data_IF_275910263995
#
_entry.id   IF_275910263995
#
_cell.length_a   1.000
_cell.length_b   1.000
_cell.length_c   1.000
_cell.angle_alpha   90.00
_cell.angle_beta   90.00
_cell.angle_gamma   90.00
#
_symmetry.space_group_name_H-M   'P 1'
#
loop_
_entity.id
_entity.type
_entity.pdbx_description
1 polymer ?
#
# COMPACT_ATOMS: atom_id res chain seq x y z
N UNK A 1 -13.92 -2.15 -5.80
CA UNK A 1 -14.56 -1.14 -5.51
C UNK A 1 -15.07 -1.20 -3.74
N UNK A 2 -14.64 -0.14 -3.35
CA UNK A 2 -14.59 -0.61 -1.16
C UNK A 2 -16.33 -0.69 -0.98
N UNK A 3 -16.68 -1.51 -0.32
CA UNK A 3 -18.20 -1.64 0.13
C UNK A 3 -18.33 -0.85 1.36
N UNK A 4 -17.72 -0.17 2.14
CA UNK A 4 -17.44 1.14 2.99
C UNK A 4 -16.87 2.15 2.53
N UNK A 5 -17.12 3.64 3.16
CA UNK A 5 -16.57 4.37 3.38
C UNK A 5 -15.05 4.11 4.72
N UNK A 6 -14.08 5.07 4.45
CA UNK A 6 -12.98 4.93 5.69
C UNK A 6 -13.90 4.89 7.34
N UNK A 7 -14.71 6.31 7.53
CA UNK A 7 -15.18 6.28 8.54
C UNK A 7 -15.56 5.47 9.23
N UNK A 8 -16.68 4.62 8.36
CA UNK A 8 -17.16 3.75 8.48
C UNK A 8 -16.48 2.16 8.82
N UNK A 9 -15.34 1.79 8.10
CA UNK A 9 -13.92 1.28 8.95
C UNK A 9 -13.96 1.52 9.91
N UNK A 10 -13.72 2.58 10.43
CA UNK A 10 -13.37 2.91 11.65
C UNK A 10 -13.99 2.58 13.03
N UNK A 11 -15.21 3.18 12.65
CA UNK A 11 -16.45 2.63 13.77
C UNK A 11 -16.03 1.24 14.06
N UNK A 12 -16.39 0.43 12.42
CA UNK A 12 -16.42 -1.19 12.58
C UNK A 12 -14.60 -1.33 13.84
N UNK A 13 -13.45 -0.98 13.27
CA UNK A 13 -12.77 -1.35 13.83
C UNK A 13 -12.65 -0.63 15.68
N UNK A 14 -13.05 0.16 15.99
CA UNK A 14 -13.34 0.55 17.38
C UNK A 14 -14.50 -0.18 17.80
N UNK A 15 -15.51 -0.64 17.31
CA UNK A 15 -16.54 -1.54 18.02
C UNK A 15 -16.20 -2.56 18.21
N UNK A 16 -15.62 -3.46 16.98
CA UNK A 16 -14.62 -4.42 17.43
C UNK A 16 -13.30 -4.41 18.87
N UNK A 17 -12.53 -3.55 18.99
CA UNK A 17 -11.66 -3.01 19.85
C UNK A 17 -12.86 -3.39 21.26
N UNK A 18 -13.63 -2.74 21.20
CA UNK A 18 -14.95 -2.73 22.48
C UNK A 18 -15.55 -4.30 22.97
N UNK A 19 -15.32 -5.11 21.87
CA UNK A 19 -15.75 -6.27 22.17
C UNK A 19 -14.74 -7.21 22.33
N UNK A 20 -13.69 -7.04 22.70
CA UNK A 20 -12.30 -7.24 22.65
C UNK A 20 -12.05 -8.30 21.74
N UNK A 21 -12.62 -7.71 20.87
CA UNK A 21 -12.04 -8.93 19.35
C UNK A 21 -13.37 -10.27 19.28
N UNK A 22 -14.56 -10.17 19.73
CA UNK A 22 -15.38 -11.06 19.68
C UNK A 22 -16.17 -10.16 18.25
N UNK A 23 -16.14 -10.85 17.16
CA UNK A 23 -17.07 -10.47 15.95
C UNK A 23 -18.14 -10.20 15.89
N UNK A 24 -18.64 -11.51 16.36
CA UNK A 24 -20.11 -11.80 16.33
C UNK A 24 -20.77 -10.70 17.38
N UNK A 25 -20.14 -10.08 18.46
CA UNK A 25 -20.88 -9.02 19.57
C UNK A 25 -20.89 -8.20 18.93
N UNK A 26 -19.53 -7.73 17.91
CA UNK A 26 -19.24 -6.30 17.51
C UNK A 26 -20.18 -6.32 16.79
N UNK A 27 -20.79 -6.83 15.18
CA UNK A 27 -22.22 -7.08 14.67
C UNK A 27 -23.31 -6.74 15.11
N UNK A 28 -23.14 -7.58 16.48
CA UNK A 28 -24.96 -7.11 17.32
C UNK A 28 -24.95 -5.73 17.76
N UNK A 29 -23.65 -5.25 18.39
CA UNK A 29 -23.56 -3.57 19.01
C UNK A 29 -23.35 -2.63 17.90
N UNK A 30 -22.93 -2.88 16.65
CA UNK A 30 -22.80 -2.03 15.32
C UNK A 30 -24.32 -1.62 14.94
N UNK A 31 -25.18 -2.81 14.88
CA UNK A 31 -26.53 -2.84 14.51
C UNK A 31 -27.57 -1.61 15.61
N UNK A 32 -27.35 -1.71 17.02
CA UNK A 32 -27.67 -1.26 18.18
C UNK A 32 -27.49 0.41 17.90
N UNK A 33 -26.24 0.14 18.03
CA UNK A 33 -25.74 1.88 17.79
C UNK A 33 -25.64 2.78 16.76
N UNK A 34 -26.20 2.03 15.95
CA UNK A 34 -26.16 2.57 14.21
C UNK A 34 -27.66 2.19 13.38
N UNK A 35 -28.74 1.90 14.25
CA UNK A 35 -29.59 1.54 13.40
C UNK A 35 -30.32 1.78 12.04
N UNK A 36 -29.75 3.08 11.40
CA UNK A 36 -30.24 3.42 10.41
C UNK A 36 -29.38 3.13 9.67
N UNK A 37 -28.04 2.39 9.63
CA UNK A 37 -26.97 2.15 8.95
C UNK A 37 -27.23 0.63 8.48
N UNK A 38 -26.98 0.77 6.82
CA UNK A 38 -25.92 -0.86 6.59
C UNK A 38 -25.44 -1.51 7.40
N UNK A 39 -25.49 -2.31 7.90
CA UNK A 39 -24.84 -3.50 8.64
C UNK A 39 -24.27 -4.50 7.73
N UNK A 40 -22.93 -4.51 8.46
CA UNK A 40 -21.75 -4.92 8.16
C UNK A 40 -21.75 -6.64 8.65
N UNK A 41 -21.50 -8.06 7.57
CA UNK A 41 -21.33 -8.87 8.95
C UNK A 41 -20.11 -8.83 9.42
N UNK A 42 -20.12 -10.06 10.69
CA UNK A 42 -19.06 -10.31 11.83
C UNK A 42 -17.33 -10.47 10.81
N UNK A 43 -18.02 -10.71 9.63
CA UNK A 43 -16.70 -11.37 8.81
C UNK A 43 -15.55 -9.69 8.24
N UNK A 44 -16.78 -8.59 8.04
CA UNK A 44 -15.77 -7.76 8.21
C UNK A 44 -15.18 -6.79 8.68
N UNK A 45 -15.26 -7.25 10.85
CA UNK A 45 -14.66 -6.98 11.29
C UNK A 45 -13.44 -7.39 11.36
N UNK A 46 -12.97 -8.93 11.46
CA UNK A 46 -12.16 -9.09 11.51
C UNK A 46 -11.18 -8.90 10.16
N UNK A 47 -11.73 -8.81 8.60
CA UNK A 47 -11.04 -8.24 7.80
C UNK A 47 -10.18 -6.84 8.28
N UNK A 48 -10.98 -6.02 8.53
CA UNK A 48 -10.70 -4.85 8.59
C UNK A 48 -9.54 -4.91 9.92
N UNK A 49 -9.79 -5.61 10.96
CA UNK A 49 -8.37 -5.57 11.83
C UNK A 49 -7.24 -6.24 11.31
N UNK A 50 -7.63 -7.21 10.89
CA UNK A 50 -6.23 -7.39 9.50
C UNK A 50 -5.50 -6.81 8.77
N UNK A 51 -6.29 -6.14 7.98
CA UNK A 51 -5.75 -5.72 7.49
C UNK A 51 -4.99 -3.96 7.88
N UNK A 52 -4.92 -3.84 9.15
CA UNK A 52 -4.77 -2.73 9.75
C UNK A 52 -3.50 -2.98 10.66
N UNK A 53 -3.14 -4.16 10.95
CA UNK A 53 -2.62 -4.96 10.95
C UNK A 53 -1.29 -5.09 9.99
N UNK A 54 -1.99 -5.31 8.82
CA UNK A 54 -0.84 -5.47 7.70
C UNK A 54 -0.48 -4.00 7.53
N UNK A 55 -0.56 -2.84 8.04
CA UNK A 55 -0.40 -1.67 8.03
C UNK A 55 -1.73 -1.05 6.54
N UNK A 56 -2.44 -2.16 5.77
CA UNK A 56 -3.35 -1.30 4.84
C UNK A 56 -4.71 -0.88 5.47
N UNK A 57 -4.73 0.09 4.66
CA UNK A 57 -6.31 0.89 4.62
C UNK A 57 -7.59 0.56 3.76
N UNK A 58 -8.42 -0.55 4.16
CA UNK A 58 -9.55 -0.97 4.10
C UNK A 58 -10.42 -0.07 2.96
N UNK A 59 -10.64 -0.12 1.68
CA UNK A 59 -11.33 0.09 0.38
C UNK A 59 -10.08 1.50 -0.44
N UNK A 60 -9.47 1.71 0.10
CA UNK A 60 -7.82 2.80 -0.76
C UNK A 60 -7.23 1.57 -1.37
N UNK A 61 -8.23 0.61 -2.51
CA UNK A 61 -7.46 0.32 -3.51
C UNK A 61 -6.46 1.43 -4.00
N UNK A 62 -5.27 1.02 -3.64
CA UNK A 62 -4.37 1.78 -4.72
C UNK A 62 -4.55 1.76 -5.85
N UNK A 63 -5.73 2.36 -6.38
CA UNK A 63 -6.17 2.40 -7.74
C UNK A 63 -5.43 2.75 -8.64
N UNK A 64 -3.88 2.32 -8.72
CA UNK A 64 -2.85 2.18 -9.64
C UNK A 64 -1.75 1.84 -8.70
N UNK A 65 -1.45 0.94 -8.06
CA UNK A 65 -0.28 0.10 -7.51
C UNK A 65 -1.63 -1.31 -7.60
N UNK A 66 -1.84 -1.46 -9.04
CA UNK A 66 -1.82 -2.93 -9.16
C UNK A 66 -0.58 -3.68 -8.90
N UNK A 67 -0.27 -4.62 -8.22
CA UNK A 67 0.86 -5.50 -8.14
C UNK A 67 2.02 -5.62 -9.37
N UNK A 68 2.49 -3.84 -9.77
CA UNK A 68 3.22 -4.23 -10.66
C UNK A 68 4.30 -4.81 -10.39
N UNK A 69 5.09 -5.62 -11.10
CA UNK A 69 5.75 -6.50 -11.81
C UNK A 69 6.55 -6.40 -10.02
N UNK A 70 6.83 -7.55 -9.50
CA UNK A 70 7.27 -7.29 -8.38
C UNK A 70 8.83 -6.87 -8.81
N UNK A 71 9.02 -5.29 -7.74
CA UNK A 71 10.53 -4.60 -8.57
C UNK A 71 11.86 -5.53 -8.03
N UNK A 72 12.27 -6.28 -9.60
CA UNK A 72 13.25 -7.49 -9.53
C UNK A 72 14.46 -6.79 -9.11
N UNK A 73 14.59 -5.58 -9.02
CA UNK A 73 16.16 -4.87 -9.45
C UNK A 73 16.20 -3.97 -8.27
N UNK A 74 17.48 -4.11 -7.29
CA UNK A 74 17.48 -3.18 -6.39
C UNK A 74 17.88 -2.42 -7.03
N UNK A 75 16.89 -0.86 -6.33
CA UNK A 75 16.94 0.23 -6.90
C UNK A 75 18.85 0.54 -6.15
N UNK A 76 18.88 0.44 -5.18
CA UNK A 76 20.49 0.43 -4.51
C UNK A 76 21.60 0.61 -5.87
N UNK A 77 21.81 -0.34 -6.05
CA UNK A 77 22.87 -1.01 -6.53
C UNK A 77 22.90 0.41 -8.06
N UNK A 78 21.36 0.68 -8.92
CA UNK A 78 21.61 1.57 -9.70
C UNK A 78 21.70 3.27 -9.31
N UNK A 79 21.35 3.50 -7.72
CA UNK A 79 21.93 4.20 -6.89
C UNK A 79 23.51 4.47 -7.28
N UNK A 80 24.21 3.69 -6.69
CA UNK A 80 25.65 3.71 -6.74
C UNK A 80 26.45 3.62 -7.71
N UNK A 81 25.66 3.46 -8.92
CA UNK A 81 26.16 3.60 -10.47
C UNK A 81 25.97 4.61 -10.68
N UNK A 82 24.89 5.49 -10.20
CA UNK A 82 25.09 6.48 -10.53
C UNK A 82 25.57 7.78 -10.03
N UNK A 83 26.01 7.33 -8.37
CA UNK A 83 26.86 8.60 -7.81
C UNK A 83 28.28 8.40 -8.61
N UNK A 84 28.60 7.09 -8.91
CA UNK A 84 30.15 6.73 -8.78
C UNK A 84 30.49 7.96 -10.35
N UNK A 85 29.36 7.71 -11.42
CA UNK A 85 29.48 8.88 -12.40
C UNK A 85 28.76 8.99 -12.98
N UNK A 86 27.81 10.75 -12.57
CA UNK A 86 27.19 11.07 -12.59
C UNK A 86 26.75 11.51 -14.33
N UNK A 87 27.76 11.03 -15.48
CA UNK A 87 27.34 11.11 -16.68
C UNK A 87 26.69 9.54 -17.52
N UNK A 88 27.10 8.88 -16.41
CA UNK A 88 26.42 7.67 -16.72
C UNK A 88 25.55 7.68 -17.78
N UNK A 89 25.55 7.66 -18.97
CA UNK A 89 24.04 7.00 -19.59
C UNK A 89 23.24 5.97 -19.14
N UNK A 90 21.67 5.62 -19.65
CA UNK A 90 20.59 5.02 -18.94
C UNK A 90 20.93 3.44 -19.81
N UNK A 91 21.65 3.73 -21.15
CA UNK A 91 22.43 2.13 -21.87
C UNK A 91 23.49 1.83 -20.93
N UNK A 92 24.28 2.82 -20.41
CA UNK A 92 25.92 2.00 -19.62
C UNK A 92 25.23 1.53 -18.56
N UNK A 93 24.23 1.90 -17.62
CA UNK A 93 23.69 1.55 -16.70
C UNK A 93 22.87 -0.19 -16.95
N UNK A 94 21.90 -0.24 -18.30
CA UNK A 94 21.45 -1.66 -18.42
C UNK A 94 22.81 -2.55 -18.86
N UNK A 95 23.71 -2.16 -19.74
CA UNK A 95 24.88 -2.99 -19.69
C UNK A 95 25.55 -3.45 -18.80
N UNK A 96 25.57 -2.42 -17.61
CA UNK A 96 26.65 -2.89 -15.89
C UNK A 96 25.53 -3.44 -15.10
N UNK A 97 23.98 -3.52 -14.92
CA UNK A 97 23.26 -4.33 -14.39
C UNK A 97 22.10 -4.68 -15.48
N UNK A 98 22.63 -6.28 -16.05
CA UNK A 98 21.99 -6.96 -17.16
C UNK A 98 20.43 -7.95 -16.52
N UNK A 99 20.54 -7.63 -15.52
CA UNK A 99 19.02 -8.25 -14.72
C UNK A 99 17.95 -6.83 -14.71
N UNK A 100 18.49 -5.41 -14.94
CA UNK A 100 17.88 -4.61 -14.70
C UNK A 100 16.88 -3.93 -16.32
N UNK A 101 15.58 -4.02 -16.37
CA UNK A 101 15.05 -3.03 -17.77
C UNK A 101 15.81 -1.85 -17.64
N UNK A 102 15.42 -1.16 -19.14
CA UNK A 102 15.85 0.44 -19.05
C UNK A 102 14.90 1.07 -18.39
N UNK A 103 13.49 0.50 -18.48
CA UNK A 103 12.74 1.30 -18.06
C UNK A 103 12.71 1.62 -16.31
N UNK A 104 12.92 0.57 -15.90
CA UNK A 104 13.27 1.15 -14.29
C UNK A 104 14.89 2.00 -14.06
N UNK A 105 15.45 1.46 -15.16
CA UNK A 105 16.42 2.45 -14.93
C UNK A 105 16.44 3.92 -14.65
N UNK A 106 15.47 4.29 -16.29
CA UNK A 106 15.10 5.29 -16.06
C UNK A 106 14.42 6.26 -15.00
N UNK A 107 13.36 5.49 -14.68
CA UNK A 107 12.54 5.88 -12.97
C UNK A 107 13.41 5.67 -12.02
N UNK A 108 14.43 5.40 -11.76
CA UNK A 108 15.71 5.24 -10.38
C UNK A 108 16.44 6.85 -10.75
N UNK A 109 16.67 6.68 -11.57
CA UNK A 109 17.79 8.10 -12.49
C UNK A 109 16.62 9.48 -12.57
N UNK A 110 15.63 9.47 -12.95
CA UNK A 110 14.37 10.77 -12.97
C UNK A 110 14.14 10.87 -11.62
N UNK A 111 14.15 10.02 -10.63
CA UNK A 111 13.64 10.41 -9.35
C UNK A 111 15.09 11.19 -8.57
N UNK A 112 15.76 10.04 -8.50
CA UNK A 112 16.71 10.74 -8.13
C UNK A 112 17.70 12.29 -8.51
N UNK A 113 17.70 12.76 -9.88
CA UNK A 113 17.75 14.10 -10.57
C UNK A 113 16.74 15.19 -9.85
N UNK A 114 15.68 14.23 -9.46
CA UNK A 114 14.83 15.35 -9.44
C UNK A 114 14.70 16.02 -7.92
N UNK A 115 15.07 15.22 -6.86
CA UNK A 115 15.34 14.37 -5.40
C UNK A 115 16.93 15.76 -4.91
N UNK A 116 17.49 15.65 -5.97
CA UNK A 116 19.06 16.71 -6.15
C UNK A 116 18.73 18.13 -6.46
N UNK A 117 17.44 18.56 -6.97
CA UNK A 117 17.09 19.45 -7.73
C UNK A 117 16.50 20.54 -6.59
N UNK A 118 16.01 20.25 -5.30
CA UNK A 118 15.52 21.10 -4.28
C UNK A 118 16.35 21.36 -3.03
#
# INVERSE_FOLDING_TARGET
MSRYTPAEYAKMHFIYGLCNGNASRAAALYRERYPNVRHPDYRVFIRVHNLLCEGRLPGIGLSGASEGRPQRHSAVEVLELVEEDSSTSISQISRRNPLMPRDGAFRVTFCQKNVTKN
#
